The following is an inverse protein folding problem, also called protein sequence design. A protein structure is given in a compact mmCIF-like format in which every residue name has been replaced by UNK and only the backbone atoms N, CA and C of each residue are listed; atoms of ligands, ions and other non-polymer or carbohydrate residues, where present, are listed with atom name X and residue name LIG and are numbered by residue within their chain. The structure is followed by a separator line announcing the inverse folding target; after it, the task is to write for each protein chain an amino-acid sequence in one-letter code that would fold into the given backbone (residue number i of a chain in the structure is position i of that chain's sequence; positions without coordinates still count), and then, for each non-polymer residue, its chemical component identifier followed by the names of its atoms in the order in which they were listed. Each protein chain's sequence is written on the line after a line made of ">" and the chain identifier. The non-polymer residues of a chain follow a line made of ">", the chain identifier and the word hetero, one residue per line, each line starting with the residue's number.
data_IF_344155434848
#
_entry.id   IF_344155434848
#
_cell.length_a   1.000
_cell.length_b   1.000
_cell.length_c   1.000
_cell.angle_alpha   90.00
_cell.angle_beta   90.00
_cell.angle_gamma   90.00
#
_symmetry.space_group_name_H-M   'P 1'
#
loop_
_entity.id
_entity.type
_entity.pdbx_description
1 polymer ?
#
# COMPACT_ATOMS: atom_id res chain seq x y z
N UNK A 1 -13.03 4.76 8.63
CA UNK A 1 -11.75 4.47 8.52
C UNK A 1 -10.32 3.88 7.82
N UNK A 2 -10.87 2.42 8.46
CA UNK A 2 -9.90 1.46 7.96
C UNK A 2 -9.70 1.36 6.18
N UNK A 3 -11.17 1.28 5.36
CA UNK A 3 -11.16 1.45 4.16
C UNK A 3 -10.87 2.43 3.72
N UNK A 4 -10.14 3.79 3.85
CA UNK A 4 -9.33 4.62 3.34
C UNK A 4 -7.85 4.40 3.57
N UNK A 5 -7.50 3.71 4.59
CA UNK A 5 -6.15 3.33 4.79
C UNK A 5 -5.38 2.07 3.99
N UNK A 6 -6.72 1.04 3.88
CA UNK A 6 -6.47 0.19 2.55
C UNK A 6 -6.27 0.66 1.13
N UNK A 7 -7.11 1.44 0.60
CA UNK A 7 -7.63 2.26 -0.36
C UNK A 7 -6.17 3.06 -0.55
N UNK A 8 -5.71 4.00 0.25
CA UNK A 8 -4.14 4.74 0.22
C UNK A 8 -2.91 3.39 -0.01
N UNK A 9 -3.18 2.29 0.67
CA UNK A 9 -2.13 1.58 0.67
C UNK A 9 -1.81 1.22 -0.55
N UNK A 10 -3.35 0.34 -1.36
CA UNK A 10 -3.43 -0.32 -2.61
C UNK A 10 -3.04 1.27 -3.67
N UNK A 11 -3.23 2.12 -3.43
CA UNK A 11 -2.86 3.25 -4.23
C UNK A 11 -1.73 3.38 -4.55
N UNK A 12 -0.67 3.50 -3.38
CA UNK A 12 0.67 4.03 -3.36
C UNK A 12 1.14 2.67 -3.75
N UNK A 13 0.79 1.23 -3.70
CA UNK A 13 1.02 0.18 -4.17
C UNK A 13 0.95 0.45 -5.45
N UNK A 14 0.21 0.93 -6.24
CA UNK A 14 -0.03 0.81 -8.20
C UNK A 14 1.04 1.95 -8.41
N UNK A 15 0.98 3.23 -7.39
CA UNK A 15 2.39 4.09 -7.62
C UNK A 15 3.73 3.54 -7.92
N UNK A 16 3.84 2.57 -7.10
CA UNK A 16 5.13 1.64 -7.17
C UNK A 16 5.27 1.22 -8.08
N UNK A 17 4.50 0.06 -8.37
CA UNK A 17 4.24 -0.54 -10.26
C UNK A 17 4.11 0.37 -11.07
N UNK A 18 3.43 1.55 -11.44
CA UNK A 18 3.74 2.18 -12.38
C UNK A 18 5.32 3.13 -12.53
N UNK A 19 5.62 3.10 -11.36
CA UNK A 19 7.41 3.72 -11.38
C UNK A 19 8.67 3.22 -11.18
N UNK A 20 7.93 2.09 -11.39
CA UNK A 20 8.53 0.44 -11.76
C UNK A 20 8.92 0.03 -12.72
N UNK A 21 7.90 -0.01 -13.62
CA UNK A 21 7.78 -0.41 -15.19
C UNK A 21 7.34 0.63 -16.18
N UNK A 22 6.86 1.58 -15.60
CA UNK A 22 6.69 2.53 -16.91
C UNK A 22 7.91 3.85 -16.98
N UNK A 23 8.49 3.93 -15.99
CA UNK A 23 9.56 4.91 -16.36
C UNK A 23 10.58 4.02 -15.74
N UNK A 24 12.10 5.00 -16.81
CA UNK A 24 13.27 5.02 -16.42
C UNK A 24 13.63 5.29 -15.47
N UNK A 25 14.26 4.32 -14.79
CA UNK A 25 14.93 4.73 -12.96
C UNK A 25 15.64 6.10 -12.76
N UNK A 26 16.08 6.71 -13.80
CA UNK A 26 16.82 8.11 -14.19
C UNK A 26 15.05 9.27 -14.14
N UNK A 27 14.29 8.88 -14.27
CA UNK A 27 12.99 10.30 -14.51
C UNK A 27 12.10 9.55 -13.50
N UNK A 28 12.08 9.37 -12.54
CA UNK A 28 11.42 9.27 -11.23
C UNK A 28 12.60 9.79 -10.06
N UNK A 29 11.16 11.09 -9.34
CA UNK A 29 10.88 11.96 -8.43
C UNK A 29 10.96 10.89 -7.38
N UNK A 30 10.67 9.73 -7.14
CA UNK A 30 11.12 8.46 -5.70
C UNK A 30 11.07 7.68 -6.72
N UNK A 31 11.97 7.06 -5.87
CA UNK A 31 12.44 5.40 -6.00
C UNK A 31 11.08 4.39 -5.86
N UNK A 32 10.60 3.39 -6.77
CA UNK A 32 9.60 2.49 -7.03
C UNK A 32 10.27 1.40 -5.24
N UNK A 33 11.24 1.44 -4.80
CA UNK A 33 11.45 0.89 -3.23
C UNK A 33 10.74 1.75 -2.54
N UNK A 34 10.94 2.55 -2.97
CA UNK A 34 10.16 3.57 -1.42
C UNK A 34 8.88 3.56 -1.51
N UNK A 35 8.46 3.78 -2.30
CA UNK A 35 6.75 3.82 -2.99
C UNK A 35 6.20 2.08 -2.71
N UNK A 36 7.21 0.89 -2.39
CA UNK A 36 6.96 -0.30 -2.09
C UNK A 36 7.15 -0.45 -0.48
N UNK A 37 7.82 0.23 0.15
CA UNK A 37 8.12 0.37 1.36
C UNK A 37 6.62 1.24 2.29
N UNK A 38 6.79 2.04 1.29
CA UNK A 38 5.29 3.32 2.72
C UNK A 38 4.05 2.12 2.05
N UNK A 39 3.61 1.36 1.26
CA UNK A 39 2.97 0.77 1.13
C UNK A 39 2.69 -0.39 1.86
N UNK A 40 4.07 -0.88 2.08
CA UNK A 40 3.93 -1.93 3.75
C UNK A 40 3.64 -1.49 4.86
N UNK A 41 4.18 -0.53 5.14
CA UNK A 41 3.83 -0.01 6.52
C UNK A 41 2.69 0.61 6.81
N UNK A 42 2.21 1.26 5.78
CA UNK A 42 0.24 1.36 5.19
C UNK A 42 -0.65 0.30 5.47
N UNK A 43 0.06 -0.75 5.08
CA UNK A 43 -0.44 -2.32 4.81
C UNK A 43 -0.53 -2.58 6.61
N UNK A 44 0.74 -2.68 7.32
CA UNK A 44 0.97 -3.24 8.47
C UNK A 44 0.06 -2.31 9.49
N UNK A 45 -0.06 -0.91 9.41
CA UNK A 45 -1.05 0.10 10.23
C UNK A 45 -2.81 -0.16 9.83
N UNK A 46 -3.29 -0.34 8.42
CA UNK A 46 -4.64 -1.14 8.43
C UNK A 46 -5.01 -2.68 8.47
N UNK A 47 -3.98 -3.39 9.14
CA UNK A 47 -3.80 -5.02 9.61
C UNK A 47 -4.01 -4.87 10.60
N UNK A 48 -3.28 -3.58 11.52
CA UNK A 48 -3.42 -3.37 12.88
C UNK A 48 -5.03 -2.96 13.59
N UNK A 49 -4.88 -1.76 12.53
CA UNK A 49 -6.38 -0.93 12.97
C UNK A 49 -7.39 -1.62 12.52
N UNK A 50 -7.74 -2.68 11.57
CA UNK A 50 -8.58 -3.29 11.01
C UNK A 50 -9.17 -4.57 11.56
N UNK A 51 -8.12 -4.84 12.19
CA UNK A 51 -8.19 -5.80 12.67
C UNK A 51 -9.70 -6.98 13.58
N UNK A 52 -10.17 -6.51 14.19
CA UNK A 52 -11.75 -6.82 14.66
C UNK A 52 -12.53 -7.34 13.02
N UNK A 53 -12.30 -6.35 12.08
CA UNK A 53 -12.86 -6.72 10.97
C UNK A 53 -12.53 -7.75 10.06
N UNK A 54 -11.23 -7.84 9.88
CA UNK A 54 -10.88 -8.62 9.74
C UNK A 54 -11.18 -10.50 10.01
N UNK A 55 -11.17 -10.12 11.13
CA UNK A 55 -11.21 -11.03 12.06
C UNK A 55 -12.91 -11.24 11.54
N UNK A 56 -13.78 -10.74 11.43
CA UNK A 56 -15.06 -10.87 11.16
C UNK A 56 -14.83 -11.45 9.65
N UNK A 57 -14.68 -11.04 8.83
CA UNK A 57 -14.56 -11.42 7.41
C UNK A 57 -13.65 -12.57 7.25
N UNK A 58 -13.06 -12.61 8.12
CA UNK A 58 -12.09 -14.40 7.97
C UNK A 58 -12.57 -15.84 8.95
N UNK A 59 -13.56 -15.14 9.96
CA UNK A 59 -14.39 -15.99 11.01
C UNK A 59 -15.59 -16.49 10.59
N UNK A 60 -16.13 -15.75 9.86
CA UNK A 60 -17.64 -15.43 9.10
C UNK A 60 -17.86 -16.73 8.15
#
# INVERSE_FOLDING_TARGET
>A
MPYLIFGFAVGTFVCGLIEHFHKPEQAGWIKSSYLFGLSGIIFLIFIYEAWPLLVQVFSG
#
